data_IF_099575580466
#
_entry.id   IF_099575580466
#
_cell.length_a   1.000
_cell.length_b   1.000
_cell.length_c   1.000
_cell.angle_alpha   90.00
_cell.angle_beta   90.00
_cell.angle_gamma   90.00
#
_symmetry.space_group_name_H-M   'P 1'
#
loop_
_entity.id
_entity.type
_entity.pdbx_description
1 polymer ?
#
# COMPACT_ATOMS: atom_id res chain seq x y z
N UNK A 1 43.36 17.52 57.07
CA UNK A 1 42.68 18.11 56.57
C UNK A 1 42.53 16.90 55.34
N UNK A 2 42.36 16.07 54.94
CA UNK A 2 42.40 15.27 53.83
C UNK A 2 40.97 14.66 53.55
N UNK A 3 40.20 13.94 54.91
CA UNK A 3 39.00 13.58 55.21
C UNK A 3 37.97 14.70 54.82
N UNK A 4 38.02 16.02 55.28
CA UNK A 4 37.45 16.90 55.60
C UNK A 4 36.72 17.49 54.02
N UNK A 5 37.78 17.45 53.09
CA UNK A 5 37.77 17.33 51.09
C UNK A 5 37.13 16.56 50.79
N UNK A 6 37.57 15.11 51.20
CA UNK A 6 36.61 14.13 50.19
C UNK A 6 35.12 13.73 50.56
N UNK A 7 34.93 14.09 52.28
CA UNK A 7 33.37 14.47 52.44
C UNK A 7 32.72 15.53 51.67
N UNK A 8 32.83 16.89 51.47
CA UNK A 8 32.64 18.00 50.71
C UNK A 8 32.59 17.91 49.37
N UNK A 9 33.57 16.90 48.52
CA UNK A 9 33.68 16.57 47.47
C UNK A 9 32.27 15.76 46.89
N UNK A 10 32.09 14.50 47.91
CA UNK A 10 31.11 13.43 47.71
C UNK A 10 29.57 14.37 48.37
N UNK A 11 29.24 15.18 48.96
CA UNK A 11 28.58 16.21 49.03
C UNK A 11 28.09 16.83 48.45
N UNK A 12 29.13 17.61 47.38
CA UNK A 12 28.85 18.49 46.44
C UNK A 12 28.86 17.85 45.03
N UNK A 13 29.37 16.66 44.79
CA UNK A 13 28.45 15.63 43.49
C UNK A 13 27.35 15.01 44.04
N UNK A 14 27.09 14.42 45.13
CA UNK A 14 25.79 14.28 45.54
C UNK A 14 24.49 15.31 45.62
N UNK A 15 24.90 16.43 45.65
CA UNK A 15 24.14 17.71 45.67
C UNK A 15 23.71 18.01 43.84
N UNK A 16 25.20 18.07 43.45
CA UNK A 16 24.94 18.19 42.04
C UNK A 16 24.03 17.40 40.88
N UNK A 17 24.60 15.80 41.38
CA UNK A 17 23.70 15.27 40.83
C UNK A 17 22.04 14.86 41.13
N UNK A 18 21.73 15.20 42.11
CA UNK A 18 20.65 15.57 43.20
C UNK A 18 19.99 16.45 42.61
N UNK A 19 20.63 17.84 42.27
CA UNK A 19 20.21 19.20 41.62
C UNK A 19 19.54 18.98 40.13
N UNK A 20 20.60 18.25 38.89
CA UNK A 20 20.14 17.84 38.21
C UNK A 20 19.29 17.02 37.51
N UNK A 21 19.48 15.92 38.84
CA UNK A 21 17.67 15.47 38.78
C UNK A 21 16.81 15.90 39.29
N UNK A 22 16.61 16.74 40.02
CA UNK A 22 15.33 17.40 40.41
C UNK A 22 15.33 18.85 39.17
N UNK A 23 16.08 19.44 38.49
CA UNK A 23 15.86 20.52 37.32
C UNK A 23 15.80 19.33 36.41
N UNK A 24 15.96 18.10 35.80
CA UNK A 24 15.44 17.10 34.75
C UNK A 24 13.97 16.52 35.23
N UNK A 25 14.04 16.91 36.33
CA UNK A 25 12.22 16.57 36.60
C UNK A 25 11.48 17.49 36.36
N UNK A 26 11.67 18.70 36.91
CA UNK A 26 11.31 20.15 36.67
C UNK A 26 10.99 20.11 35.46
N UNK A 27 12.24 20.16 34.27
CA UNK A 27 11.70 20.25 32.94
C UNK A 27 10.98 19.02 31.81
N UNK A 28 10.77 17.83 32.45
CA UNK A 28 10.27 16.98 32.17
C UNK A 28 8.66 17.17 32.36
N UNK A 29 8.65 17.39 33.90
CA UNK A 29 6.89 17.73 34.19
C UNK A 29 6.48 19.02 33.22
N UNK A 30 7.16 20.20 33.28
CA UNK A 30 6.99 21.25 32.60
C UNK A 30 6.34 21.21 31.07
N UNK A 31 7.35 20.28 30.40
CA UNK A 31 7.45 20.18 28.95
C UNK A 31 5.95 18.62 28.70
N UNK A 32 5.74 18.11 29.50
CA UNK A 32 4.26 17.75 29.73
C UNK A 32 3.58 18.22 29.98
N UNK A 33 3.52 18.90 30.98
CA UNK A 33 2.29 19.88 31.43
C UNK A 33 1.60 20.70 29.91
N UNK A 34 2.88 21.39 29.32
CA UNK A 34 3.33 21.96 28.01
C UNK A 34 2.41 22.02 27.24
N UNK A 35 2.57 20.38 26.77
CA UNK A 35 2.31 19.73 25.79
C UNK A 35 0.62 19.08 26.31
N UNK A 36 0.46 18.38 26.94
CA UNK A 36 -0.83 18.39 27.52
C UNK A 36 -2.11 19.91 26.66
N UNK A 37 -1.87 21.03 27.99
CA UNK A 37 -2.11 21.89 27.75
C UNK A 37 -2.74 22.73 25.85
N UNK A 38 -1.71 22.22 25.26
CA UNK A 38 -1.68 22.52 23.81
C UNK A 38 -2.27 21.80 22.93
N UNK A 39 -2.34 20.45 23.92
CA UNK A 39 -3.33 19.43 23.11
C UNK A 39 -5.09 19.80 23.08
N UNK A 40 -5.14 19.67 24.38
CA UNK A 40 -6.48 19.89 25.03
C UNK A 40 -6.98 21.37 24.42
N UNK A 41 -6.32 22.19 24.19
CA UNK A 41 -6.97 24.03 23.18
C UNK A 41 -6.85 23.62 21.90
N UNK A 42 -6.28 22.45 21.32
CA UNK A 42 -6.53 21.99 19.96
C UNK A 42 -7.87 21.70 19.45
N UNK A 43 -7.45 20.59 20.73
CA UNK A 43 -9.57 19.80 20.92
C UNK A 43 -10.44 20.75 20.96
N UNK A 44 -10.60 21.85 21.69
CA UNK A 44 -11.89 22.85 21.72
C UNK A 44 -11.51 24.35 21.49
N UNK A 45 -11.94 23.91 19.91
CA UNK A 45 -11.87 25.62 19.63
C UNK A 45 -13.10 25.99 19.90
N UNK A 46 -13.06 27.73 20.28
CA UNK A 46 -14.64 28.38 20.17
C UNK A 46 -13.80 28.96 18.90
N UNK A 47 -15.07 29.37 18.69
CA UNK A 47 -15.77 30.43 17.90
C UNK A 47 -15.94 31.58 18.23
N UNK A 48 -15.47 32.71 17.00
CA UNK A 48 -16.16 33.85 17.57
C UNK A 48 -17.48 34.11 17.86
N UNK A 49 -18.49 33.64 17.43
CA UNK A 49 -19.89 32.98 17.74
C UNK A 49 -19.90 32.18 18.93
N UNK A 50 -18.95 31.92 19.88
CA UNK A 50 -19.23 31.25 20.98
C UNK A 50 -19.43 29.96 20.78
N UNK A 51 -19.16 29.71 19.62
CA UNK A 51 -19.54 27.60 19.81
C UNK A 51 -18.75 27.00 19.91
N UNK A 52 -17.86 25.93 20.24
CA UNK A 52 -17.31 25.06 21.00
C UNK A 52 -17.14 24.10 19.45
N UNK A 53 -16.06 24.32 18.50
CA UNK A 53 -15.96 23.09 17.63
C UNK A 53 -15.02 22.26 18.13
N UNK A 54 -15.39 21.16 18.81
CA UNK A 54 -14.67 20.19 19.17
C UNK A 54 -14.05 19.30 18.05
N UNK A 55 -13.28 18.95 18.14
CA UNK A 55 -12.53 18.30 17.24
C UNK A 55 -12.25 17.21 18.07
N UNK A 56 -12.73 15.21 17.24
CA UNK A 56 -12.93 14.56 18.01
C UNK A 56 -11.52 13.63 18.50
N UNK A 57 -10.49 14.16 18.03
CA UNK A 57 -8.77 14.05 18.66
C UNK A 57 -8.35 15.46 18.27
N UNK A 58 -6.74 14.87 18.97
CA UNK A 58 -5.69 15.49 18.45
C UNK A 58 -5.13 15.49 17.50
N UNK A 59 -4.99 16.82 16.62
CA UNK A 59 -4.27 16.80 15.14
C UNK A 59 -3.11 15.48 15.23
N UNK A 60 -1.98 15.32 16.00
CA UNK A 60 -1.16 14.26 16.01
C UNK A 60 -1.69 12.94 15.93
N UNK A 61 -2.87 12.85 16.80
CA UNK A 61 -3.80 11.21 16.67
C UNK A 61 -4.21 11.23 15.51
N UNK A 62 -5.04 12.76 14.59
CA UNK A 62 -5.24 12.30 13.60
C UNK A 62 -4.33 12.01 12.31
N UNK A 63 -3.54 12.56 11.94
CA UNK A 63 -2.31 12.33 11.39
C UNK A 63 -1.59 10.94 11.65
N UNK A 64 -1.69 10.26 12.58
CA UNK A 64 -1.21 9.28 13.13
C UNK A 64 -2.48 8.19 12.51
N UNK A 65 -3.61 8.42 12.67
CA UNK A 65 -4.64 7.42 12.90
C UNK A 65 -4.92 7.24 10.85
N UNK A 66 -4.43 8.27 10.25
CA UNK A 66 -4.53 8.43 8.41
C UNK A 66 -3.74 7.74 8.50
N UNK A 67 -2.42 7.91 8.86
CA UNK A 67 -1.15 7.14 8.05
C UNK A 67 -1.49 5.86 8.80
N UNK A 68 -1.72 5.15 9.85
CA UNK A 68 -2.31 3.91 9.71
C UNK A 68 -3.30 2.91 9.44
N UNK A 69 -4.38 3.94 8.87
CA UNK A 69 -5.35 3.55 7.89
C UNK A 69 -4.97 3.19 6.53
N UNK A 70 -3.79 4.63 6.14
CA UNK A 70 -3.63 4.25 4.45
C UNK A 70 -2.13 2.79 4.41
N UNK A 71 -1.70 2.68 5.50
CA UNK A 71 -1.08 1.51 5.38
C UNK A 71 -1.94 0.57 5.50
N UNK A 72 -2.90 -0.13 5.88
CA UNK A 72 -3.98 -1.27 5.68
C UNK A 72 -4.86 -0.96 4.86
N UNK A 73 -4.71 -0.01 3.89
CA UNK A 73 -5.39 -0.24 2.41
C UNK A 73 -4.11 -0.90 1.14
N UNK A 74 -4.43 -1.58 1.01
CA UNK A 74 -3.97 -2.87 0.33
C UNK A 74 -5.13 -3.03 -0.76
N UNK A 75 -5.16 -2.32 -1.90
CA UNK A 75 -5.88 -2.91 -2.99
C UNK A 75 -5.17 -3.91 -3.44
N UNK A 76 -6.48 -4.89 -4.17
CA UNK A 76 -6.39 -6.16 -4.65
C UNK A 76 -6.28 -6.05 -5.85
N UNK A 77 -5.40 -4.77 -6.29
CA UNK A 77 -5.35 -4.79 -7.96
C UNK A 77 -3.55 -4.25 -8.28
N UNK A 78 -3.45 -4.69 -9.09
CA UNK A 78 -2.30 -4.77 -9.78
C UNK A 78 -1.28 -3.45 -8.94
N UNK A 79 -0.27 -4.12 -8.18
CA UNK A 79 0.63 -2.97 -7.06
C UNK A 79 0.69 -1.34 -7.54
N UNK A 80 0.13 -0.65 -8.42
CA UNK A 80 0.51 0.73 -9.16
C UNK A 80 -0.56 1.55 -8.69
N UNK A 81 -1.58 0.67 -7.91
CA UNK A 81 -2.58 2.06 -7.57
C UNK A 81 -2.44 2.12 -5.95
N UNK A 82 -1.77 0.65 -5.39
CA UNK A 82 -1.66 0.96 -3.84
C UNK A 82 -0.97 2.16 -3.11
N UNK A 83 -1.29 2.42 -2.31
CA UNK A 83 -0.68 3.73 -1.44
C UNK A 83 0.55 3.54 -1.09
N UNK A 84 0.73 2.62 -0.31
CA UNK A 84 1.74 2.19 0.71
C UNK A 84 2.13 1.21 -0.19
N UNK A 85 3.07 -0.19 1.29
CA UNK A 85 3.98 -1.38 1.02
C UNK A 85 2.79 -2.04 0.13
N UNK A 86 3.33 -3.36 -0.98
CA UNK A 86 2.36 -3.92 -0.76
C UNK A 86 3.43 -5.50 -1.71
N UNK A 87 2.76 -6.37 -1.80
CA UNK A 87 3.57 -7.87 -2.14
C UNK A 87 2.30 -8.20 -3.30
N UNK A 88 2.20 -9.36 -4.04
CA UNK A 88 0.97 -9.62 -5.15
C UNK A 88 1.87 -10.95 -5.73
N UNK A 89 0.78 -11.85 -5.84
CA UNK A 89 1.23 -12.99 -6.73
C UNK A 89 0.22 -13.26 -7.71
N UNK A 90 0.27 -13.37 -8.50
CA UNK A 90 -0.48 -13.35 -9.81
C UNK A 90 -0.67 -14.11 -11.15
N UNK A 91 -1.36 -15.61 -11.42
CA UNK A 91 -1.44 -16.44 -11.42
C UNK A 91 -2.81 -16.77 -12.66
N UNK A 92 -2.37 -16.84 -14.06
CA UNK A 92 -3.73 -17.02 -14.98
C UNK A 92 -2.64 -17.55 -15.78
N UNK A 93 -3.53 -17.87 -16.97
CA UNK A 93 -3.37 -18.39 -18.43
C UNK A 93 -2.46 -17.48 -19.02
N UNK A 94 -2.56 -16.24 -19.05
CA UNK A 94 -1.69 -15.27 -19.84
C UNK A 94 0.14 -15.08 -19.05
N UNK A 95 0.20 -15.82 -17.73
CA UNK A 95 1.09 -15.96 -17.14
C UNK A 95 1.39 -15.96 -15.57
N UNK A 96 2.50 -15.54 -15.09
CA UNK A 96 2.66 -15.44 -13.57
C UNK A 96 3.57 -13.94 -13.38
N UNK A 97 2.90 -13.18 -12.33
CA UNK A 97 3.63 -11.71 -12.01
C UNK A 97 3.54 -12.01 -10.63
N UNK A 98 4.64 -11.59 -10.46
CA UNK A 98 5.30 -10.98 -8.72
C UNK A 98 5.50 -9.50 -8.58
N UNK A 99 4.25 -8.81 -7.78
CA UNK A 99 5.04 -7.46 -7.57
C UNK A 99 5.50 -6.89 -6.00
N UNK A 100 6.46 -6.60 -5.76
CA UNK A 100 6.55 -5.92 -4.62
C UNK A 100 6.89 -4.67 -4.10
N UNK A 101 6.55 -3.90 -3.77
CA UNK A 101 6.81 -2.75 -2.93
C UNK A 101 7.52 -2.19 -1.22
N UNK A 102 9.21 -2.68 -1.41
CA UNK A 102 9.60 -3.28 -0.39
C UNK A 102 9.83 -1.61 0.14
N UNK A 103 9.78 -0.70 -0.15
CA UNK A 103 10.40 0.46 0.46
C UNK A 103 9.09 1.60 0.20
N UNK A 104 8.52 1.99 1.64
CA UNK A 104 7.41 3.49 1.01
C UNK A 104 8.41 4.56 2.40
N UNK A 105 8.13 5.34 2.32
CA UNK A 105 8.61 6.55 2.65
C UNK A 105 7.32 7.94 3.17
N UNK A 106 7.34 8.02 4.69
CA UNK A 106 5.76 8.70 4.63
C UNK A 106 6.59 10.24 5.18
N UNK A 107 5.87 11.13 5.53
CA UNK A 107 6.35 12.13 6.89
C UNK A 107 5.87 11.83 8.13
N UNK A 108 7.10 11.99 9.33
CA UNK A 108 6.26 11.70 10.11
C UNK A 108 4.97 12.85 11.04
N UNK A 109 4.49 12.21 11.62
CA UNK A 109 3.07 12.62 12.12
C UNK A 109 3.38 14.08 12.53
N UNK A 110 4.62 14.46 13.33
CA UNK A 110 5.40 15.39 13.99
C UNK A 110 5.18 16.65 13.16
N UNK A 111 5.89 16.68 12.12
CA UNK A 111 6.28 17.40 11.37
C UNK A 111 5.31 17.97 9.64
N UNK A 112 4.45 17.77 9.97
CA UNK A 112 2.83 18.19 9.50
C UNK A 112 2.01 16.82 8.99
N UNK A 113 1.08 17.54 7.70
CA UNK A 113 0.34 16.70 7.22
C UNK A 113 1.16 15.43 6.25
N UNK A 114 1.11 14.76 6.27
CA UNK A 114 1.46 13.47 5.04
C UNK A 114 1.09 13.60 4.30
N UNK A 115 0.85 14.20 3.37
CA UNK A 115 0.01 14.82 2.37
C UNK A 115 0.59 14.10 0.92
N UNK A 116 1.69 13.60 1.17
CA UNK A 116 2.74 12.43 0.00
C UNK A 116 3.02 11.46 0.48
N UNK A 117 3.69 10.25 -0.60
CA UNK A 117 4.24 9.42 0.09
C UNK A 117 4.87 8.70 -1.05
N UNK A 118 6.61 8.14 -0.81
CA UNK A 118 6.93 8.03 -1.82
C UNK A 118 7.74 6.54 -1.68
N UNK A 119 7.14 5.50 -2.87
CA UNK A 119 7.55 3.86 -2.85
C UNK A 119 8.60 3.86 -4.05
N UNK A 120 9.30 2.70 -3.59
CA UNK A 120 9.92 2.07 -4.48
C UNK A 120 9.00 0.62 -4.95
N UNK A 121 8.92 0.04 -6.27
CA UNK A 121 8.17 -0.55 -7.27
C UNK A 121 8.98 -1.84 -7.82
N UNK A 122 9.13 -2.93 -8.05
CA UNK A 122 9.85 -4.15 -8.08
C UNK A 122 8.89 -5.16 -8.95
N UNK A 123 8.43 -4.91 -10.02
CA UNK A 123 8.15 -6.19 -10.63
C UNK A 123 8.88 -7.47 -11.90
N UNK A 124 8.71 -8.48 -11.54
CA UNK A 124 8.64 -9.38 -12.28
C UNK A 124 7.80 -10.53 -12.62
N UNK A 125 7.77 -10.77 -13.86
CA UNK A 125 6.93 -12.09 -14.72
C UNK A 125 7.26 -12.59 -15.44
N UNK A 126 6.64 -14.33 -15.33
CA UNK A 126 7.16 -14.71 -16.49
C UNK A 126 5.49 -15.35 -17.56
N UNK A 127 5.79 -15.63 -18.27
CA UNK A 127 4.29 -16.37 -19.74
C UNK A 127 4.98 -17.99 -19.77
N UNK A 128 4.06 -18.41 -18.64
CA UNK A 128 3.78 -19.80 -18.67
C UNK A 128 2.88 -21.02 -18.07
N UNK A 129 2.49 -21.52 -18.72
CA UNK A 129 1.28 -22.63 -18.11
C UNK A 129 2.20 -23.75 -16.69
N UNK A 130 3.00 -23.60 -16.37
CA UNK A 130 3.26 -24.31 -15.54
C UNK A 130 3.90 -23.27 -14.25
N UNK A 131 3.71 -23.36 -13.10
CA UNK A 131 4.20 -22.42 -12.21
C UNK A 131 5.75 -22.33 -11.75
N UNK A 132 6.13 -21.50 -12.21
CA UNK A 132 8.09 -21.04 -12.51
C UNK A 132 8.41 -21.74 -13.89
N UNK A 133 7.70 -21.77 -14.93
CA UNK A 133 7.92 -21.75 -16.32
C UNK A 133 8.73 -20.61 -16.53
N UNK A 134 9.88 -20.73 -16.80
CA UNK A 134 11.16 -19.90 -17.54
C UNK A 134 11.65 -19.79 -19.00
N UNK A 135 10.56 -20.43 -19.50
CA UNK A 135 10.83 -21.20 -20.61
C UNK A 135 10.37 -19.95 -21.96
N UNK A 136 9.50 -18.97 -21.68
CA UNK A 136 8.70 -18.07 -22.63
C UNK A 136 9.55 -16.65 -22.26
N UNK A 137 8.58 -15.30 -22.36
CA UNK A 137 8.65 -14.46 -22.31
C UNK A 137 9.07 -14.22 -20.19
N UNK A 138 10.15 -13.34 -20.02
CA UNK A 138 10.96 -12.71 -19.08
C UNK A 138 10.07 -11.75 -18.80
N UNK A 139 9.48 -10.93 -18.10
CA UNK A 139 9.51 -9.38 -17.90
C UNK A 139 10.24 -9.19 -16.05
N UNK A 140 10.92 -8.05 -16.47
CA UNK A 140 12.01 -7.11 -15.10
C UNK A 140 11.48 -5.87 -15.27
N UNK A 141 11.20 -5.18 -14.15
CA UNK A 141 10.83 -3.90 -14.03
C UNK A 141 10.60 -2.78 -12.13
N UNK A 142 11.67 -2.09 -12.05
CA UNK A 142 11.86 -1.39 -11.37
C UNK A 142 11.35 -0.29 -11.47
N UNK A 143 10.78 0.33 -10.73
CA UNK A 143 10.19 2.07 -10.79
C UNK A 143 10.04 2.56 -9.22
N UNK A 144 9.38 4.03 -9.65
CA UNK A 144 9.08 4.42 -7.95
C UNK A 144 7.72 5.16 -8.14
N UNK A 145 7.12 5.45 -7.39
CA UNK A 145 6.01 6.15 -7.27
C UNK A 145 6.67 7.41 -6.46
N UNK A 146 5.35 8.55 -6.82
CA UNK A 146 5.03 9.31 -5.56
C UNK A 146 3.31 9.25 -5.67
N UNK A 147 2.86 9.57 -4.49
CA UNK A 147 1.44 9.34 -3.76
C UNK A 147 1.04 10.35 -3.28
N UNK A 148 -0.05 11.70 -3.49
CA UNK A 148 -0.37 12.91 -3.24
C UNK A 148 -2.02 11.56 -2.42
N UNK A 149 -2.11 12.22 -1.05
CA UNK A 149 -3.14 11.87 -0.04
C UNK A 149 -3.73 12.52 1.06
N UNK A 150 -5.24 11.83 0.66
CA UNK A 150 -6.17 12.61 1.47
C UNK A 150 -7.37 12.12 2.34
N UNK A 151 -7.76 12.25 2.96
CA UNK A 151 -8.36 12.14 4.12
C UNK A 151 -9.75 12.74 4.48
N UNK A 152 -10.61 12.25 5.09
CA UNK A 152 -11.96 12.98 5.65
C UNK A 152 -12.59 11.95 6.29
N UNK A 153 -12.55 12.49 7.82
CA UNK A 153 -13.39 11.35 8.82
C UNK A 153 -14.65 12.30 8.90
N UNK A 154 -15.74 11.35 8.83
CA UNK A 154 -17.01 12.48 9.17
C UNK A 154 -17.46 11.79 10.25
N UNK A 155 -18.02 12.58 11.45
CA UNK A 155 -18.85 12.38 12.61
C UNK A 155 -19.82 13.38 12.67
N UNK A 156 -20.98 12.63 12.72
CA UNK A 156 -22.51 13.50 12.45
C UNK A 156 -23.51 12.87 14.04
N UNK A 157 -23.21 14.11 14.68
CA UNK A 157 -23.84 13.40 15.94
C UNK A 157 -25.27 13.53 15.48
N UNK A 158 -26.25 12.94 15.72
CA UNK A 158 -27.36 13.38 15.67
C UNK A 158 -28.21 13.80 16.28
N UNK A 159 -28.26 15.51 15.93
CA UNK A 159 -28.59 16.46 16.59
C UNK A 159 -30.26 16.38 17.08
N UNK A 160 -29.96 16.01 17.87
CA UNK A 160 -31.38 15.52 19.05
C UNK A 160 -30.59 16.04 20.18
N UNK A 161 -31.02 17.23 20.95
CA UNK A 161 -30.16 17.51 22.35
C UNK A 161 -30.09 16.31 23.57
N UNK A 162 -30.92 15.34 23.39
CA UNK A 162 -30.46 13.98 23.69
C UNK A 162 -29.21 12.75 23.11
N UNK A 163 -28.58 13.03 22.61
CA UNK A 163 -27.20 12.57 21.88
C UNK A 163 -26.28 13.79 22.15
N UNK A 164 -26.04 14.47 22.95
CA UNK A 164 -24.86 15.35 23.09
C UNK A 164 -23.80 14.18 24.01
N UNK A 165 -24.72 13.62 24.84
CA UNK A 165 -23.88 12.26 25.64
C UNK A 165 -22.78 11.65 24.14
N UNK A 166 -23.45 11.33 23.28
CA UNK A 166 -22.15 10.89 22.03
C UNK A 166 -21.06 11.38 21.63
N UNK A 167 -20.60 12.57 21.81
CA UNK A 167 -19.24 13.35 22.36
C UNK A 167 -18.93 13.36 23.23
N UNK A 168 -17.38 12.98 23.65
CA UNK A 168 -16.63 12.96 24.69
C UNK A 168 -16.91 14.33 25.32
N UNK A 169 -16.67 13.90 26.79
CA UNK A 169 -17.04 15.64 27.22
C UNK A 169 -15.27 16.14 27.15
N UNK A 170 -15.89 17.67 28.42
CA UNK A 170 -14.57 17.88 28.29
C UNK A 170 -13.74 17.57 30.00
N UNK A 171 -14.07 17.13 30.57
CA UNK A 171 -13.89 15.82 31.85
C UNK A 171 -13.11 14.39 31.24
N UNK A 172 -13.90 13.80 29.95
CA UNK A 172 -12.98 12.86 29.40
C UNK A 172 -11.93 13.35 28.87
N UNK A 173 -11.25 13.59 28.17
CA UNK A 173 -10.52 14.70 27.89
C UNK A 173 -9.21 14.83 28.55
N UNK A 174 -9.79 15.28 29.43
CA UNK A 174 -8.41 15.86 31.08
C UNK A 174 -8.17 14.31 31.27
N UNK A 175 -9.53 13.82 32.13
CA UNK A 175 -8.94 12.65 32.29
C UNK A 175 -7.77 11.70 31.43
N UNK A 176 -8.53 11.55 30.12
CA UNK A 176 -7.17 10.85 29.45
C UNK A 176 -5.79 11.12 29.29
N UNK A 177 -5.87 12.85 29.25
CA UNK A 177 -4.50 13.41 29.24
C UNK A 177 -3.66 13.37 30.55
N UNK A 178 -4.41 13.56 31.96
CA UNK A 178 -3.96 13.05 32.84
C UNK A 178 -3.50 11.53 33.07
N UNK A 179 -4.03 10.31 32.77
CA UNK A 179 -3.66 9.31 32.62
C UNK A 179 -2.84 8.64 31.74
N UNK A 180 -2.59 9.60 30.34
CA UNK A 180 -1.13 9.26 29.57
C UNK A 180 0.05 10.18 30.36
N UNK A 181 -0.42 11.37 31.10
CA UNK A 181 0.69 11.77 31.83
C UNK A 181 1.24 11.35 33.00
N UNK A 182 0.58 10.36 33.98
CA UNK A 182 0.84 9.46 34.63
C UNK A 182 1.17 8.34 34.47
N UNK A 183 0.89 7.69 33.33
CA UNK A 183 1.67 6.17 32.92
C UNK A 183 3.46 6.90 31.96
N UNK A 184 3.39 7.75 31.94
CA UNK A 184 4.55 8.09 31.61
C UNK A 184 5.77 8.75 32.66
N UNK A 185 5.16 8.81 33.73
CA UNK A 185 5.41 9.20 34.78
C UNK A 185 6.02 8.29 35.67
N UNK A 186 5.37 7.17 35.60
CA UNK A 186 5.05 5.81 35.92
C UNK A 186 6.59 5.12 35.79
N UNK A 187 6.62 4.91 34.25
CA UNK A 187 7.22 4.30 33.53
C UNK A 187 8.21 5.11 33.62
N UNK A 188 9.07 6.19 33.56
CA UNK A 188 10.22 7.20 33.90
C UNK A 188 10.85 6.52 35.39
N UNK A 189 9.55 6.68 36.51
CA UNK A 189 10.25 6.16 38.06
C UNK A 189 10.35 4.74 37.71
N UNK A 190 9.59 3.89 36.86
CA UNK A 190 10.23 1.95 37.05
C UNK A 190 11.49 2.30 36.55
N UNK A 191 11.68 2.95 35.28
CA UNK A 191 13.18 3.07 34.93
C UNK A 191 14.55 3.76 35.90
N UNK A 192 14.29 4.77 35.98
CA UNK A 192 15.19 5.20 37.31
C UNK A 192 15.50 4.24 38.54
N UNK A 193 14.58 2.99 38.57
CA UNK A 193 15.28 1.93 39.54
C UNK A 193 16.00 1.09 38.75
N UNK A 194 15.95 0.92 37.60
CA UNK A 194 16.99 -0.19 36.80
C UNK A 194 17.77 0.46 36.06
N UNK A 195 19.35 0.99 36.89
CA UNK A 195 20.21 1.36 36.21
C UNK A 195 20.02 2.47 35.50
N UNK A 196 21.14 3.75 35.25
CA UNK A 196 21.27 4.84 34.60
C UNK A 196 21.69 4.43 33.24
N UNK A 197 20.70 3.77 32.61
CA UNK A 197 20.67 2.92 31.13
C UNK A 197 20.61 4.24 30.27
N UNK A 198 21.80 4.42 29.08
CA UNK A 198 22.05 5.91 28.74
C UNK A 198 21.07 6.02 27.58
N UNK A 199 19.85 5.21 26.87
CA UNK A 199 19.13 5.55 25.98
C UNK A 199 17.92 6.38 27.09
N UNK A 200 17.59 6.36 27.92
CA UNK A 200 16.52 7.10 28.64
C UNK A 200 16.81 8.80 29.01
N UNK A 201 18.38 8.80 29.25
CA UNK A 201 19.30 9.86 29.68
C UNK A 201 18.90 10.98 28.39
N UNK A 202 19.07 9.96 27.35
CA UNK A 202 19.44 10.78 25.71
C UNK A 202 17.61 11.23 25.10
N UNK A 203 16.45 10.35 25.87
CA UNK A 203 15.24 10.39 25.60
C UNK A 203 14.68 11.98 26.57
N UNK A 204 15.41 12.00 27.67
CA UNK A 204 14.54 12.96 28.77
C UNK A 204 15.36 14.34 28.35
N UNK A 205 17.03 14.13 27.69
CA UNK A 205 17.57 15.12 27.71
C UNK A 205 17.01 15.92 25.95
N UNK A 206 16.30 14.70 25.47
CA UNK A 206 15.87 16.23 24.13
C UNK A 206 14.27 16.13 24.04
N UNK A 207 13.79 17.21 24.34
CA UNK A 207 12.16 17.75 24.43
C UNK A 207 12.07 17.24 23.23
N UNK A 208 12.55 17.13 22.22
CA UNK A 208 11.63 16.58 21.01
C UNK A 208 10.87 15.62 21.30
N UNK A 209 11.93 14.10 21.28
CA UNK A 209 11.82 12.86 22.14
C UNK A 209 10.99 12.84 22.74
N UNK A 210 10.89 13.48 23.92
CA UNK A 210 10.24 13.18 24.95
C UNK A 210 8.27 13.51 24.36
N UNK A 211 8.49 15.01 23.83
CA UNK A 211 7.08 15.46 23.04
C UNK A 211 6.52 14.70 22.89
N UNK A 212 6.95 13.32 21.34
CA UNK A 212 6.74 12.61 20.45
C UNK A 212 6.32 11.40 21.59
N UNK A 213 6.70 10.51 22.31
CA UNK A 213 6.84 9.85 23.19
C UNK A 213 4.96 10.16 23.77
N UNK A 214 5.01 11.28 24.55
CA UNK A 214 3.63 11.44 25.15
C UNK A 214 2.62 11.21 24.07
N UNK A 215 3.02 12.29 23.50
CA UNK A 215 1.89 12.60 22.07
C UNK A 215 1.60 11.48 21.20
N UNK A 216 2.33 10.19 21.59
CA UNK A 216 2.02 8.54 21.02
C UNK A 216 1.17 7.92 21.90
N UNK A 217 1.30 8.18 23.81
CA UNK A 217 0.47 7.53 24.31
C UNK A 217 -0.88 8.44 24.62
N UNK A 218 -0.58 9.67 24.51
CA UNK A 218 -2.30 10.34 24.03
C UNK A 218 -3.18 9.67 23.00
N UNK A 219 -2.50 9.34 22.14
CA UNK A 219 -3.18 8.98 20.75
C UNK A 219 -4.16 7.62 21.14
N UNK A 220 -3.24 6.90 21.66
CA UNK A 220 -3.41 5.51 22.09
C UNK A 220 -4.85 5.64 22.67
N UNK A 221 -4.93 6.35 23.88
CA UNK A 221 -6.48 6.63 25.04
C UNK A 221 -7.17 7.56 24.17
N UNK A 222 -7.08 8.73 22.93
CA UNK A 222 -8.02 9.11 22.38
C UNK A 222 -8.59 8.13 21.54
N UNK A 223 -7.73 7.35 21.06
CA UNK A 223 -8.70 6.53 20.18
C UNK A 223 -9.28 5.57 20.73
N UNK A 224 -9.15 5.17 22.14
CA UNK A 224 -10.04 4.30 23.07
C UNK A 224 -11.58 4.89 22.75
N UNK A 225 -11.05 6.36 23.26
CA UNK A 225 -12.69 7.04 23.59
C UNK A 225 -13.22 7.42 22.42
N UNK A 226 -12.98 7.49 20.90
CA UNK A 226 -13.50 8.01 19.73
C UNK A 226 -13.51 7.19 18.73
N UNK A 227 -12.74 5.77 18.54
CA UNK A 227 -13.18 4.75 17.69
C UNK A 227 -14.64 4.38 17.66
N UNK A 228 -15.04 4.32 18.26
CA UNK A 228 -16.94 4.15 18.04
C UNK A 228 -17.81 5.46 18.02
N UNK A 229 -16.78 6.34 17.63
CA UNK A 229 -17.86 7.75 17.14
C UNK A 229 -17.63 7.88 15.94
N UNK A 230 -16.39 7.75 15.13
CA UNK A 230 -16.76 7.72 13.30
C UNK A 230 -17.98 7.18 13.02
N UNK A 231 -18.69 7.73 12.14
CA UNK A 231 -19.49 7.11 11.11
C UNK A 231 -19.01 6.60 9.94
N UNK A 232 -18.09 7.13 9.03
CA UNK A 232 -17.47 7.49 7.65
C UNK A 232 -16.06 7.65 7.84
N UNK A 233 -15.43 7.12 7.17
CA UNK A 233 -13.73 7.30 6.53
C UNK A 233 -14.19 7.41 5.11
N UNK A 234 -13.42 8.69 4.47
CA UNK A 234 -13.10 8.41 3.26
C UNK A 234 -11.85 8.68 2.95
N UNK A 235 -11.15 8.08 2.16
CA UNK A 235 -9.45 8.28 1.81
C UNK A 235 -9.65 8.12 0.06
N UNK A 236 -8.85 9.10 0.10
CA UNK A 236 -8.37 9.57 -1.32
C UNK A 236 -7.01 9.79 -1.98
N UNK A 237 -6.72 9.30 -3.39
CA UNK A 237 -4.92 9.63 -3.42
C UNK A 237 -4.74 9.42 -4.96
N UNK A 238 -4.15 9.99 -4.77
CA UNK A 238 -3.48 10.17 -6.64
C UNK A 238 -1.90 9.60 -6.45
N UNK A 239 -1.73 8.51 -7.26
CA UNK A 239 -0.26 7.93 -7.25
C UNK A 239 0.23 7.75 -8.89
N UNK A 240 1.78 8.84 -9.12
CA UNK A 240 2.13 8.79 -10.15
C UNK A 240 2.98 7.63 -10.49
N UNK A 241 2.84 6.66 -11.05
CA UNK A 241 3.82 5.36 -11.38
C UNK A 241 5.08 5.79 -12.03
N UNK A 242 6.44 6.04 -12.13
CA UNK A 242 7.11 6.11 -12.92
C UNK A 242 8.08 4.64 -13.09
N UNK A 243 7.66 4.13 -14.44
CA UNK A 243 9.18 2.52 -14.51
C UNK A 243 9.48 2.82 -15.20
N UNK A 244 11.12 3.45 -15.26
CA UNK A 244 12.26 3.76 -16.18
C UNK A 244 12.67 2.86 -16.73
N UNK A 245 12.75 1.71 -15.71
CA UNK A 245 13.59 0.41 -16.00
C UNK A 245 12.51 -0.40 -16.01
N UNK A 246 12.23 -1.61 -17.43
CA UNK A 246 11.51 -2.69 -17.63
C UNK A 246 12.06 -3.12 -19.35
N UNK A 247 12.22 -4.24 -18.67
CA UNK A 247 13.46 -4.98 -19.71
C UNK A 247 12.16 -6.58 -19.70
N UNK A 248 12.07 -6.76 -21.15
CA UNK A 248 11.06 -7.85 -21.83
C UNK A 248 12.36 -8.54 -22.52
N UNK A 249 12.36 -10.18 -21.70
CA UNK A 249 13.58 -10.85 -22.51
C UNK A 249 12.24 -11.91 -23.39
N UNK A 250 12.67 -11.95 -24.59
CA UNK A 250 12.25 -13.15 -25.16
C UNK A 250 13.41 -13.98 -26.37
N UNK A 251 12.66 -14.73 -26.48
CA UNK A 251 13.31 -16.05 -27.27
C UNK A 251 12.78 -15.97 -28.77
N UNK A 252 13.43 -15.70 -29.71
CA UNK A 252 13.06 -15.29 -30.88
C UNK A 252 12.98 -16.11 -32.13
N UNK A 253 12.81 -16.98 -33.01
CA UNK A 253 13.12 -17.65 -34.48
C UNK A 253 12.10 -17.14 -35.27
N UNK A 254 13.60 -16.34 -36.39
CA UNK A 254 12.80 -15.63 -37.69
C UNK A 254 12.79 -16.98 -38.45
N UNK A 255 11.79 -16.99 -39.65
CA UNK A 255 10.93 -17.45 -40.58
C UNK A 255 12.93 -17.53 -41.30
N UNK A 256 13.13 -16.28 -41.96
CA UNK A 256 13.96 -15.89 -42.64
C UNK A 256 15.37 -16.00 -42.61
N UNK A 257 15.59 -16.21 -41.28
CA UNK A 257 16.84 -16.53 -40.16
C UNK A 257 17.60 -17.80 -40.27
N UNK A 258 18.03 -18.56 -41.13
CA UNK A 258 18.43 -20.12 -40.69
C UNK A 258 19.26 -20.18 -39.57
N UNK A 259 20.05 -19.11 -38.89
CA UNK A 259 20.56 -19.59 -37.72
C UNK A 259 19.64 -19.25 -36.29
N UNK A 260 18.99 -18.61 -36.57
CA UNK A 260 17.87 -18.56 -35.68
C UNK A 260 16.86 -19.85 -35.44
N UNK A 261 16.88 -20.96 -36.22
CA UNK A 261 16.34 -22.14 -36.16
C UNK A 261 16.97 -22.84 -35.93
N UNK A 262 18.25 -22.74 -35.83
CA UNK A 262 19.38 -23.85 -34.85
C UNK A 262 19.80 -23.39 -33.48
N UNK A 263 19.17 -22.36 -32.98
CA UNK A 263 19.57 -21.51 -32.43
C UNK A 263 18.35 -20.42 -31.79
N UNK A 264 18.07 -20.46 -31.05
CA UNK A 264 16.70 -18.91 -30.89
C UNK A 264 17.39 -18.30 -30.26
N UNK A 265 16.77 -17.20 -30.86
CA UNK A 265 17.54 -15.66 -30.58
C UNK A 265 17.03 -15.09 -29.37
N UNK A 266 17.78 -14.84 -27.97
CA UNK A 266 17.34 -14.19 -27.25
C UNK A 266 17.62 -12.53 -27.39
N UNK A 267 16.41 -11.94 -27.47
CA UNK A 267 15.93 -10.48 -27.92
C UNK A 267 15.75 -10.02 -25.93
N UNK A 268 16.46 -8.29 -25.92
CA UNK A 268 15.86 -7.74 -25.03
C UNK A 268 15.44 -6.48 -25.11
N UNK A 269 14.25 -6.28 -24.85
CA UNK A 269 13.33 -4.83 -25.48
C UNK A 269 12.98 -4.26 -24.10
N UNK A 270 13.46 -2.61 -24.19
CA UNK A 270 13.21 -1.92 -22.90
C UNK A 270 12.31 -1.48 -23.32
N UNK A 271 10.82 -1.35 -22.06
CA UNK A 271 9.50 -0.75 -22.24
C UNK A 271 9.06 0.33 -21.01
N UNK A 272 10.17 1.30 -21.44
CA UNK A 272 9.63 2.45 -20.15
C UNK A 272 8.17 2.50 -20.47
N UNK A 273 7.91 3.31 -18.59
CA UNK A 273 6.11 3.74 -18.60
C UNK A 273 5.92 4.24 -17.54
N UNK A 274 4.87 5.44 -17.53
CA UNK A 274 4.14 6.11 -16.81
C UNK A 274 2.33 5.77 -16.47
N UNK A 275 2.53 5.55 -14.99
CA UNK A 275 1.20 5.32 -14.77
C UNK A 275 0.33 6.84 -13.90
N UNK A 276 -0.57 7.30 -14.34
CA UNK A 276 -1.25 8.38 -13.18
C UNK A 276 -2.82 7.14 -12.78
N UNK A 277 -2.93 7.48 -11.61
CA UNK A 277 -4.22 6.65 -11.08
C UNK A 277 -4.60 7.55 -9.92
N UNK A 278 -6.04 7.41 -9.73
CA UNK A 278 -6.71 8.30 -8.99
C UNK A 278 -7.58 7.20 -8.22
N UNK A 279 -7.54 7.34 -7.05
CA UNK A 279 -8.39 6.00 -6.02
C UNK A 279 -9.33 7.16 -5.21
N UNK A 280 -9.99 6.50 -4.74
CA UNK A 280 -11.37 6.49 -3.58
C UNK A 280 -11.94 5.29 -2.96
N UNK A 281 -11.36 5.25 -1.65
CA UNK A 281 -11.59 4.46 -0.55
C UNK A 281 -12.52 4.97 0.67
N UNK A 282 -14.32 5.01 0.43
CA UNK A 282 -14.77 5.00 1.10
C UNK A 282 -15.99 3.44 2.57
N UNK A 283 -15.46 3.63 3.57
CA UNK A 283 -16.32 2.92 4.45
C UNK A 283 -16.87 3.67 5.15
N UNK A 284 -17.86 3.41 5.37
CA UNK A 284 -19.11 3.68 6.33
C UNK A 284 -19.87 2.77 7.33
N UNK A 285 -20.26 2.78 8.26
CA UNK A 285 -21.10 1.96 9.55
C UNK A 285 -22.37 1.07 8.84
N UNK A 286 -22.99 2.29 8.09
CA UNK A 286 -24.58 1.62 6.90
C UNK A 286 -24.59 1.40 6.26
N UNK A 287 -23.46 1.86 5.08
CA UNK A 287 -23.80 1.57 3.64
C UNK A 287 -22.39 0.16 3.09
N UNK A 288 -21.68 0.09 4.37
CA UNK A 288 -20.76 -0.83 3.62
C UNK A 288 -19.50 0.05 3.53
N UNK A 289 -18.22 -0.59 2.54
CA UNK A 289 -17.35 -0.32 1.89
C UNK A 289 -16.95 -0.14 0.48
N UNK A 290 -16.76 0.82 0.29
CA UNK A 290 -16.15 0.93 -1.62
C UNK A 290 -14.87 1.25 -1.91
N UNK A 291 -14.34 1.17 -3.16
CA UNK A 291 -13.29 1.27 -3.80
C UNK A 291 -14.05 1.69 -5.16
N UNK A 292 -13.29 2.87 -5.46
CA UNK A 292 -12.61 3.32 -6.86
C UNK A 292 -11.88 3.03 -7.36
N UNK A 293 -11.41 2.90 -8.40
CA UNK A 293 -10.30 3.57 -9.24
C UNK A 293 -10.64 3.86 -10.20
N UNK A 294 -9.51 4.69 -11.33
CA UNK A 294 -9.37 4.90 -12.38
C UNK A 294 -7.84 5.06 -12.45
N UNK A 295 -7.60 4.86 -13.49
CA UNK A 295 -5.82 4.66 -13.94
C UNK A 295 -5.75 5.08 -15.58
N UNK A 296 -4.69 5.64 -15.62
CA UNK A 296 -4.19 5.79 -17.75
C UNK A 296 -2.49 5.17 -17.07
N UNK A 297 -2.20 4.79 -18.56
CA UNK A 297 -0.90 4.42 -18.71
C UNK A 297 -0.15 4.40 -19.71
N UNK A 298 1.04 5.47 -20.34
CA UNK A 298 1.61 4.75 -21.13
C UNK A 298 2.86 4.77 -21.14
N UNK A 299 2.98 3.91 -22.30
CA UNK A 299 4.35 2.69 -22.30
C UNK A 299 5.10 2.39 -23.30
N UNK A 300 6.05 2.18 -23.69
CA UNK A 300 6.67 1.30 -25.07
C UNK A 300 6.31 0.25 -25.19
N UNK A 301 5.69 -0.18 -26.20
CA UNK A 301 5.10 -1.43 -26.43
C UNK A 301 5.69 -2.12 -27.60
N UNK A 302 5.84 -3.46 -27.85
CA UNK A 302 7.04 -3.79 -28.83
C UNK A 302 5.00 -4.91 -29.66
N UNK A 303 5.49 -5.03 -30.86
CA UNK A 303 4.52 -6.26 -31.30
C UNK A 303 4.28 -7.51 -31.12
N UNK A 304 5.04 -7.51 -29.69
CA UNK A 304 4.27 -9.31 -29.00
C UNK A 304 4.17 -8.67 -27.68
N UNK A 305 4.00 -7.43 -27.05
CA UNK A 305 3.11 -7.35 -25.74
C UNK A 305 2.17 -7.65 -25.18
N UNK A 306 1.09 -8.10 -26.34
CA UNK A 306 0.44 -8.36 -25.83
C UNK A 306 -0.90 -9.85 -26.41
N UNK A 307 -0.61 -10.00 -27.84
CA UNK A 307 -1.05 -10.90 -28.29
C UNK A 307 -0.40 -11.58 -29.19
N UNK A 308 0.64 -12.40 -28.48
CA UNK A 308 1.63 -13.57 -29.07
C UNK A 308 2.00 -14.57 -28.51
N UNK A 309 1.37 -15.81 -28.75
CA UNK A 309 1.19 -17.26 -28.10
C UNK A 309 3.09 -17.81 -28.74
N UNK A 310 3.54 -18.41 -27.42
CA UNK A 310 5.06 -18.66 -27.80
C UNK A 310 4.68 -19.81 -28.45
N UNK A 311 5.60 -20.83 -29.58
CA UNK A 311 5.14 -22.19 -29.81
C UNK A 311 6.26 -23.56 -29.16
N UNK A 312 6.45 -24.31 -28.69
CA UNK A 312 7.32 -25.38 -28.30
C UNK A 312 8.12 -25.06 -30.13
N UNK A 313 9.33 -24.84 -29.16
CA UNK A 313 10.47 -24.70 -30.52
C UNK A 313 11.25 -26.28 -29.90
N UNK A 314 11.47 -27.29 -30.59
CA UNK A 314 12.68 -28.25 -30.79
C UNK A 314 13.98 -27.93 -31.08
N UNK A 315 15.24 -28.21 -30.67
CA UNK A 315 16.25 -28.35 -31.25
C UNK A 315 16.27 -29.46 -31.97
N UNK A 316 16.95 -29.55 -33.19
CA UNK A 316 17.23 -30.52 -34.24
C UNK A 316 18.52 -30.70 -34.63
N UNK A 317 19.25 -31.98 -34.05
CA UNK A 317 20.40 -32.36 -34.22
C UNK A 317 20.43 -32.99 -35.18
N UNK A 318 21.66 -32.91 -36.33
CA UNK A 318 21.17 -33.99 -37.21
C UNK A 318 22.21 -35.03 -36.91
N UNK A 319 22.34 -36.56 -37.11
CA UNK A 319 22.72 -37.54 -36.64
C UNK A 319 23.58 -37.85 -37.69
N UNK A 320 23.02 -37.95 -38.66
CA UNK A 320 23.32 -37.99 -40.15
C UNK A 320 22.17 -37.41 -41.31
N UNK A 321 22.14 -38.21 -42.60
CA UNK A 321 21.65 -38.15 -43.35
C UNK A 321 20.17 -37.86 -43.68
N UNK A 322 19.51 -38.76 -42.96
CA UNK A 322 18.42 -39.27 -42.33
C UNK A 322 17.95 -39.31 -41.09
N UNK A 323 18.64 -38.81 -39.78
CA UNK A 323 18.35 -39.14 -38.33
C UNK A 323 18.85 -37.71 -37.91
N UNK A 324 17.25 -37.72 -37.30
CA UNK A 324 17.68 -36.31 -35.96
C UNK A 324 17.70 -36.63 -34.67
N UNK A 325 18.30 -36.40 -33.79
CA UNK A 325 17.62 -36.30 -32.34
C UNK A 325 17.23 -34.74 -31.86
N UNK A 326 16.24 -34.59 -31.42
CA UNK A 326 15.57 -33.89 -30.76
C UNK A 326 15.99 -34.04 -29.43
N UNK A 327 17.34 -33.00 -28.94
CA UNK A 327 17.89 -32.26 -27.88
C UNK A 327 17.18 -31.61 -26.95
N UNK A 328 16.82 -30.59 -26.81
CA UNK A 328 16.04 -29.57 -25.87
C UNK A 328 14.84 -29.31 -27.08
N UNK A 329 14.06 -28.49 -25.81
CA UNK A 329 12.46 -28.01 -25.96
C UNK A 329 12.33 -26.63 -25.47
N UNK A 330 11.81 -25.70 -26.46
CA UNK A 330 12.28 -24.06 -25.70
C UNK A 330 10.92 -23.55 -26.40
N UNK A 331 10.10 -22.22 -25.16
CA UNK A 331 9.16 -21.80 -25.73
C UNK A 331 9.83 -20.62 -26.54
N UNK A 332 9.38 -19.93 -27.80
CA UNK A 332 9.61 -19.13 -28.49
C UNK A 332 8.63 -18.17 -29.06
N UNK A 333 8.65 -17.48 -29.73
CA UNK A 333 8.28 -16.40 -30.58
C UNK A 333 8.67 -16.55 -31.82
N UNK A 334 7.95 -17.27 -33.01
CA UNK A 334 8.21 -17.43 -34.34
C UNK A 334 7.70 -16.12 -35.40
N UNK A 335 8.71 -15.10 -36.20
CA UNK A 335 8.05 -14.26 -36.30
C UNK A 335 8.68 -14.19 -38.01
N UNK A 336 7.89 -13.30 -38.94
CA UNK A 336 8.85 -13.83 -40.55
C UNK A 336 10.18 -13.32 -40.25
N UNK A 337 9.86 -11.90 -39.59
CA UNK A 337 10.96 -11.15 -39.04
C UNK A 337 11.75 -11.29 -38.20
N UNK A 338 13.04 -11.13 -37.68
CA UNK A 338 13.47 -10.75 -36.16
C UNK A 338 13.17 -9.65 -35.87
N UNK A 339 13.05 -8.58 -36.48
CA UNK A 339 13.07 -6.87 -35.97
C UNK A 339 11.84 -6.84 -35.47
N UNK A 340 11.60 -6.07 -34.26
CA UNK A 340 11.05 -6.01 -33.63
C UNK A 340 10.37 -4.48 -33.33
N UNK A 341 9.30 -3.99 -34.30
CA UNK A 341 8.60 -2.49 -33.99
C UNK A 341 8.08 -2.24 -32.67
N UNK A 342 8.04 -1.16 -32.29
CA UNK A 342 7.97 -0.50 -30.52
C UNK A 342 8.06 0.92 -31.01
N UNK A 343 6.10 0.86 -29.98
CA UNK A 343 5.89 2.47 -30.55
C UNK A 343 5.12 2.87 -29.04
N UNK A 344 5.06 4.03 -28.77
CA UNK A 344 4.51 4.68 -27.35
C UNK A 344 2.81 4.20 -27.45
N UNK A 345 2.58 3.58 -26.49
CA UNK A 345 0.99 2.92 -26.30
C UNK A 345 0.22 3.52 -25.18
N UNK A 346 -1.15 4.00 -24.96
CA UNK A 346 -1.67 4.53 -23.93
C UNK A 346 -2.57 3.15 -23.57
N UNK A 347 -2.29 2.70 -22.00
CA UNK A 347 -3.65 1.86 -21.58
C UNK A 347 -4.62 2.56 -20.76
N UNK A 348 -5.97 2.34 -20.47
CA UNK A 348 -6.76 2.87 -19.50
C UNK A 348 -7.84 1.67 -18.75
N UNK A 349 -7.84 2.16 -17.51
CA UNK A 349 -8.73 1.03 -17.27
C UNK A 349 -9.47 1.54 -15.45
N UNK A 350 -10.02 1.08 -15.00
CA UNK A 350 -11.06 1.63 -13.56
C UNK A 350 -11.51 0.03 -13.02
N UNK A 351 -11.46 0.23 -11.64
CA UNK A 351 -11.99 -0.86 -11.16
C UNK A 351 -12.64 -0.22 -9.84
N UNK A 352 -13.93 -1.34 -9.47
CA UNK A 352 -15.32 -0.54 -8.43
C UNK A 352 -14.98 -2.29 -8.06
N UNK A 353 -14.86 -2.14 -6.37
CA UNK A 353 -14.76 -2.80 -5.33
C UNK A 353 -16.29 -2.96 -4.23
N UNK A 354 -16.97 -3.24 -3.70
CA UNK A 354 -17.99 -2.67 -3.42
C UNK A 354 -18.51 -4.39 -2.04
N UNK A 355 -18.57 -3.83 -0.61
CA UNK A 355 -18.73 -5.09 0.05
C UNK A 355 -20.34 -4.58 0.90
N UNK A 356 -21.22 -5.53 0.98
CA UNK A 356 -22.40 -5.34 1.67
C UNK A 356 -22.13 -5.32 3.06
N UNK A 357 -22.82 -4.11 3.99
CA UNK A 357 -22.62 -3.92 5.47
C UNK A 357 -23.62 -5.01 6.29
N UNK A 358 -24.29 -5.64 5.93
CA UNK A 358 -24.80 -6.69 6.82
C UNK A 358 -24.82 -8.35 6.00
N UNK A 359 -23.89 -8.59 4.80
CA UNK A 359 -23.94 -9.83 4.31
C UNK A 359 -22.59 -10.27 4.95
N UNK A 360 -22.95 -10.87 6.24
CA UNK A 360 -21.34 -11.89 6.89
C UNK A 360 -22.00 -13.33 6.45
N UNK A 361 -20.72 -13.73 5.41
CA UNK A 361 -21.09 -14.98 5.36
C UNK A 361 -20.62 -16.27 6.41
N UNK A 362 -21.19 -17.53 7.00
CA UNK A 362 -20.47 -18.24 7.02
C UNK A 362 -19.06 -17.70 7.92
N UNK A 363 -18.75 -17.78 9.48
CA UNK A 363 -17.61 -17.42 9.90
C UNK A 363 -17.32 -15.96 10.05
N UNK A 364 -18.38 -15.15 9.19
CA UNK A 364 -17.94 -13.56 9.32
C UNK A 364 -17.09 -12.91 8.29
N UNK A 365 -17.37 -13.62 7.03
CA UNK A 365 -16.48 -13.27 5.65
C UNK A 365 -17.57 -11.74 5.36
N UNK A 366 -16.84 -11.17 4.92
CA UNK A 366 -18.16 -10.15 4.57
C UNK A 366 -17.92 -10.66 2.69
N UNK A 367 -18.96 -10.54 2.42
CA UNK A 367 -19.28 -10.36 0.65
C UNK A 367 -19.56 -9.20 -0.30
N UNK A 368 -18.99 -8.97 -1.47
CA UNK A 368 -18.73 -7.65 -2.00
C UNK A 368 -18.19 -8.15 -3.26
N UNK A 369 -18.94 -7.54 -4.36
CA UNK A 369 -18.46 -7.37 -5.96
C UNK A 369 -17.08 -6.40 -6.23
N UNK A 370 -17.06 -7.20 -7.85
CA UNK A 370 -15.44 -6.63 -7.83
C UNK A 370 -16.09 -7.17 -9.37
N UNK A 371 -15.92 -5.18 -10.11
CA UNK A 371 -16.25 -4.87 -11.55
C UNK A 371 -14.88 -4.09 -11.77
N UNK A 372 -14.21 -4.63 -12.65
CA UNK A 372 -13.28 -3.69 -13.52
C UNK A 372 -13.09 -3.85 -14.99
N UNK A 373 -12.71 -2.79 -15.90
CA UNK A 373 -12.39 -2.80 -17.25
C UNK A 373 -10.78 -2.23 -17.42
N UNK A 374 -10.51 -2.85 -18.40
CA UNK A 374 -8.95 -2.43 -19.02
C UNK A 374 -9.08 -2.32 -20.67
N UNK A 375 -8.97 -0.89 -21.20
CA UNK A 375 -8.74 -0.67 -22.65
C UNK A 375 -6.72 -1.08 -22.66
N UNK A 376 -6.65 -2.20 -23.21
CA UNK A 376 -4.98 -2.07 -23.56
C UNK A 376 -4.69 -1.51 -25.14
N UNK A 377 -4.13 -0.89 -25.24
CA UNK A 377 -3.20 -0.53 -26.94
C UNK A 377 -1.99 -1.34 -26.88
N UNK A 378 -2.50 -1.91 -28.21
CA UNK A 378 -1.08 -2.89 -28.50
C UNK A 378 -1.27 -2.81 -30.00
N UNK A 379 0.39 -3.18 -30.43
CA UNK A 379 1.04 -3.01 -31.82
C UNK A 379 0.28 -4.76 -32.33
N UNK A 380 -0.39 -4.23 -33.30
CA UNK A 380 -0.90 -5.41 -34.30
C UNK A 380 0.73 -6.36 -34.68
N UNK A 381 0.80 -7.78 -34.46
CA UNK A 381 1.87 -8.78 -34.80
C UNK A 381 2.04 -8.13 -36.85
N UNK A 382 1.36 -8.04 -37.47
CA UNK A 382 1.69 -8.02 -38.58
C UNK A 382 1.89 -7.06 -39.38
N UNK A 383 1.18 -5.73 -39.30
CA UNK A 383 1.32 -4.42 -39.77
C UNK A 383 1.70 -3.45 -38.71
N UNK A 384 1.96 -3.22 -37.68
CA UNK A 384 2.32 -2.40 -37.03
C UNK A 384 1.43 -1.27 -36.75
N UNK A 385 0.38 -1.87 -37.60
CA UNK A 385 -0.95 -0.56 -36.58
C UNK A 385 -1.80 -1.03 -35.12
N UNK A 386 -2.43 -0.02 -34.68
CA UNK A 386 -2.40 -0.06 -33.10
C UNK A 386 -4.16 -0.80 -33.21
N UNK A 387 -3.86 -1.64 -32.16
CA UNK A 387 -5.04 -2.24 -31.84
C UNK A 387 -5.40 -1.76 -30.36
N UNK A 388 -6.68 -2.55 -29.91
CA UNK A 388 -7.04 -2.57 -28.70
C UNK A 388 -7.57 -3.47 -28.26
N UNK A 389 -7.26 -3.83 -26.83
CA UNK A 389 -8.16 -5.45 -26.41
C UNK A 389 -8.85 -4.98 -25.27
N UNK A 390 -10.03 -5.09 -24.66
CA UNK A 390 -10.84 -4.64 -23.97
C UNK A 390 -10.77 -6.03 -23.03
N UNK A 391 -10.92 -5.88 -22.08
CA UNK A 391 -10.62 -6.75 -20.52
C UNK A 391 -12.06 -6.40 -19.60
N UNK A 392 -12.90 -6.62 -19.21
CA UNK A 392 -14.10 -6.66 -18.79
C UNK A 392 -13.72 -7.81 -17.45
N UNK A 393 -13.91 -7.84 -16.11
CA UNK A 393 -14.17 -8.61 -14.72
C UNK A 393 -15.48 -8.27 -14.52
N UNK A 394 -15.68 -8.93 -13.97
CA UNK A 394 -17.31 -8.96 -12.68
C UNK A 394 -17.44 -10.31 -12.24
N UNK A 395 -17.43 -10.07 -11.31
CA UNK A 395 -16.85 -11.01 -9.95
C UNK A 395 -17.16 -10.65 -8.26
N UNK A 396 -17.54 -11.79 -7.45
CA UNK A 396 -17.31 -12.26 -6.38
C UNK A 396 -16.24 -12.27 -5.52
N UNK A 397 -16.28 -11.18 -4.06
CA UNK A 397 -15.08 -11.05 -3.68
C UNK A 397 -15.58 -11.67 -1.86
N UNK A 398 -14.72 -12.59 -1.72
CA UNK A 398 -15.14 -13.02 0.15
C UNK A 398 -13.75 -12.62 0.45
N UNK A 399 -13.85 -12.00 1.90
CA UNK A 399 -12.86 -11.50 2.49
C UNK A 399 -13.12 -12.31 3.57
N UNK A 400 -12.07 -13.29 3.91
CA UNK A 400 -11.62 -14.28 5.03
C UNK A 400 -11.26 -13.35 6.62
N UNK A 401 -11.77 -13.74 7.59
CA UNK A 401 -11.25 -13.37 8.67
C UNK A 401 -10.21 -13.98 9.12
N UNK A 402 -8.79 -13.62 9.92
CA UNK A 402 -8.21 -13.88 10.58
C UNK A 402 -8.66 -14.65 12.06
N UNK A 403 -8.36 -15.70 12.92
CA UNK A 403 -8.64 -16.18 13.92
C UNK A 403 -9.00 -15.44 14.70
N UNK A 404 -8.52 -13.67 14.96
CA UNK A 404 -9.10 -12.70 15.44
C UNK A 404 -10.02 -11.85 15.13
N UNK A 405 -10.85 -12.74 13.75
CA UNK A 405 -11.94 -11.59 13.14
C UNK A 405 -11.89 -10.37 11.95
N UNK A 406 -10.17 -10.32 11.69
CA UNK A 406 -9.86 -9.60 11.05
C UNK A 406 -9.81 -9.99 9.47
N UNK A 407 -9.89 -9.16 8.38
CA UNK A 407 -10.17 -9.54 7.08
C UNK A 407 -8.92 -10.04 6.84
N UNK A 408 -8.28 -11.18 6.53
CA UNK A 408 -6.48 -11.64 6.15
C UNK A 408 -6.40 -11.77 4.61
N UNK A 409 -7.31 -12.51 4.13
CA UNK A 409 -7.36 -12.56 2.58
C UNK A 409 -8.51 -12.85 2.03
N UNK A 410 -8.39 -12.10 1.09
CA UNK A 410 -9.85 -12.08 -0.18
C UNK A 410 -9.82 -13.11 -1.08
N UNK A 411 -10.68 -14.07 -1.01
CA UNK A 411 -10.71 -14.73 -2.62
C UNK A 411 -11.77 -14.09 -3.47
N UNK A 412 -11.76 -13.92 -4.78
CA UNK A 412 -12.30 -13.65 -5.47
C UNK A 412 -12.24 -14.65 -7.01
N UNK A 413 -13.61 -14.72 -6.91
CA UNK A 413 -14.02 -15.73 -8.00
C UNK A 413 -14.73 -14.41 -9.24
N UNK A 414 -14.44 -14.79 -10.51
CA UNK A 414 -14.22 -13.80 -11.38
C UNK A 414 -15.07 -14.31 -12.82
N UNK A 415 -15.52 -13.67 -13.65
CA UNK A 415 -15.91 -14.10 -15.07
C UNK A 415 -14.99 -13.32 -15.38
N UNK A 416 -14.24 -13.04 -17.02
CA UNK A 416 -13.22 -12.00 -17.79
C UNK A 416 -14.05 -12.79 -19.20
N UNK A 417 -14.12 -11.45 -19.45
CA UNK A 417 -14.61 -11.34 -21.14
C UNK A 417 -13.54 -10.18 -21.60
N UNK A 418 -12.82 -10.71 -22.64
CA UNK A 418 -11.56 -9.97 -23.75
C UNK A 418 -12.33 -10.09 -24.88
N UNK A 419 -12.26 -8.83 -25.52
CA UNK A 419 -12.65 -8.71 -27.01
C UNK A 419 -11.63 -7.72 -27.27
N UNK A 420 -11.09 -8.17 -28.66
CA UNK A 420 -10.36 -7.02 -29.40
C UNK A 420 -11.59 -6.12 -30.28
N UNK A 421 -10.46 -4.76 -30.64
CA UNK A 421 -10.92 -4.12 -31.53
C UNK A 421 -9.45 -3.90 -32.60
N UNK A 422 -10.20 -3.67 -33.85
CA UNK A 422 -9.42 -3.45 -35.10
C UNK A 422 -8.18 -4.71 -35.01
N UNK A 423 -8.58 -5.93 -34.56
CA UNK A 423 -7.80 -7.15 -34.86
C UNK A 423 -8.65 -7.85 -34.96
N UNK A 424 -7.69 -9.18 -35.48
CA UNK A 424 -8.94 -10.75 -35.73
C UNK A 424 -8.57 -11.39 -34.94
N UNK A 425 -8.87 -11.31 -33.73
CA UNK A 425 -9.24 -12.68 -32.90
C UNK A 425 -10.28 -12.80 -31.82
N UNK A 426 -10.51 -13.56 -31.58
CA UNK A 426 -11.71 -14.16 -31.09
C UNK A 426 -11.94 -13.47 -29.53
N UNK A 427 -13.51 -13.58 -29.44
CA UNK A 427 -13.76 -12.98 -28.12
C UNK A 427 -13.75 -14.11 -27.54
N UNK A 428 -12.94 -13.84 -25.93
CA UNK A 428 -12.79 -14.88 -24.74
C UNK A 428 -13.29 -14.58 -23.42
N UNK A 429 -14.31 -15.83 -23.38
CA UNK A 429 -15.10 -15.86 -22.14
C UNK A 429 -14.19 -17.11 -21.20
N UNK A 430 -14.04 -16.44 -20.07
CA UNK A 430 -12.93 -17.58 -18.96
C UNK A 430 -13.70 -17.18 -17.25
N UNK A 431 -13.82 -18.24 -16.62
CA UNK A 431 -13.83 -18.36 -15.23
C UNK A 431 -12.44 -18.19 -14.29
N UNK A 432 -12.25 -17.16 -13.86
CA UNK A 432 -10.85 -17.25 -12.66
C UNK A 432 -10.87 -17.44 -11.57
N UNK A 433 -10.16 -17.32 -10.91
CA UNK A 433 -9.76 -17.33 -9.22
C UNK A 433 -8.47 -16.63 -8.60
N UNK A 434 -9.14 -15.76 -8.02
CA UNK A 434 -7.51 -14.73 -7.73
C UNK A 434 -7.79 -14.38 -5.88
N UNK A 435 -6.29 -14.25 -5.70
CA UNK A 435 -6.51 -13.69 -3.98
C UNK A 435 -5.62 -12.78 -3.72
N UNK A 436 -6.42 -12.04 -3.08
CA UNK A 436 -5.69 -10.70 -2.99
C UNK A 436 -6.09 -10.50 -0.76
N UNK A 437 -4.90 -10.04 -1.23
CA UNK A 437 -5.17 -8.64 0.45
C UNK A 437 -6.37 -7.84 0.75
N UNK A 438 -7.48 -8.62 1.55
CA UNK A 438 -8.84 -7.13 1.34
C UNK A 438 -8.32 -5.73 2.00
N UNK A 439 -9.34 -5.21 1.70
CA UNK A 439 -9.34 -4.01 2.25
C UNK A 439 -9.63 -4.41 3.90
N UNK A 440 -8.97 -3.95 4.67
CA UNK A 440 -9.09 -3.98 6.42
C UNK A 440 -10.60 -3.09 6.37
N UNK A 441 -11.34 -3.74 6.94
CA UNK A 441 -12.94 -2.23 7.09
C UNK A 441 -12.00 -1.65 8.29
N UNK A 442 -12.19 -0.27 7.86
CA UNK A 442 -11.51 0.80 8.69
C UNK A 442 -13.08 0.58 10.02
N UNK A 443 -14.25 -0.04 10.03
CA UNK A 443 -14.91 -0.42 11.16
C UNK A 443 -14.69 -1.93 11.30
N UNK A 444 -14.45 -2.35 12.56
CA UNK A 444 -14.69 -3.51 13.46
C UNK A 444 -16.02 -3.51 13.83
#
# INVERSE_FOLDING_TARGET
MRRKLLLSTLLFIGYYGYGQTLLDSTLYRQTLDNTRNKLFAKIQTITEDGKVRTSLVSEYTFRKLVQEDFSLLLTGDKSKTAPGRYAALEINEDGQRVTITPFAWHRDPMKGPSRWMGTLDVNAGVNGKNIWDFGGRKKLSLGGSITLLGARYLFRPRWKETDKKKQPSVDDYNKIYTIAQEDMMEKRNAIKHIIDTLDFVKIAGDTTSLKRAYLEQASIYERKLTDDKWNARLFYWAKLNIVPVSLDYLDIVGLEDSSSYQSPMNKKVFTPSLQLSGNIYGATRRWGDAYLNGWIRIGFKHNLSEIYSTTTWNKISPLGDSAVVIEDSKEVYVLEKTALSKKALADVGGQLIYYVPKFKWLYGARVGIDLSMTSSAFMSPTDASTSHLETYHAGFVVSLPDKDGTPSVNLQVFHQWKKYIDYQGDAEGMWGMKFSIPFNSLFN
#
